data_IF_634147843060
#
_entry.id   IF_634147843060
#
_cell.length_a   1.000
_cell.length_b   1.000
_cell.length_c   1.000
_cell.angle_alpha   90.00
_cell.angle_beta   90.00
_cell.angle_gamma   90.00
#
_symmetry.space_group_name_H-M   'P 1'
#
loop_
_entity.id
_entity.type
_entity.pdbx_description
1 polymer ?
#
# COMPACT_ATOMS: atom_id res chain seq x y z
N UNK A 1 -21.95 34.61 32.11
CA UNK A 1 -22.06 34.84 30.56
C UNK A 1 -20.64 34.33 29.71
N UNK A 2 -20.56 33.16 29.32
CA UNK A 2 -19.82 32.53 28.89
C UNK A 2 -19.25 33.26 27.65
N UNK A 3 -18.10 34.20 27.31
CA UNK A 3 -17.76 34.60 25.80
C UNK A 3 -17.11 33.76 24.80
N UNK A 4 -17.70 33.31 23.79
CA UNK A 4 -17.45 32.80 22.53
C UNK A 4 -16.10 33.35 22.04
N UNK A 5 -15.27 32.25 22.54
CA UNK A 5 -13.35 32.14 21.66
C UNK A 5 -14.13 32.14 20.13
N UNK A 6 -13.87 32.81 19.20
CA UNK A 6 -13.94 32.95 17.74
C UNK A 6 -13.01 32.59 17.06
N UNK A 7 -13.10 31.10 16.37
CA UNK A 7 -11.67 30.80 15.48
C UNK A 7 -11.30 31.66 14.70
N UNK A 8 -10.60 32.21 15.15
CA UNK A 8 -9.81 32.98 13.76
C UNK A 8 -8.95 32.02 12.87
N UNK A 9 -9.76 32.33 11.92
CA UNK A 9 -9.31 31.66 10.07
C UNK A 9 -7.88 32.68 10.30
N UNK A 10 -6.71 31.47 10.67
CA UNK A 10 -4.97 31.62 10.01
C UNK A 10 -5.28 32.43 8.99
N UNK A 11 -4.35 33.08 8.51
CA UNK A 11 -4.57 33.80 7.06
C UNK A 11 -2.59 33.02 7.13
N UNK A 12 -3.34 32.12 5.74
CA UNK A 12 -2.08 31.29 5.23
C UNK A 12 -0.99 32.54 4.39
N UNK A 13 -0.05 32.64 5.20
CA UNK A 13 1.24 33.50 4.16
C UNK A 13 2.35 32.73 4.36
N UNK A 14 3.11 33.10 2.89
CA UNK A 14 4.10 32.63 2.13
C UNK A 14 5.37 33.35 2.50
N UNK A 15 6.14 32.27 2.80
CA UNK A 15 7.79 32.95 3.16
C UNK A 15 8.72 32.60 2.60
N UNK A 16 10.11 33.35 2.67
CA UNK A 16 11.40 32.92 1.88
C UNK A 16 11.88 33.41 0.76
N UNK A 17 12.96 33.28 0.32
CA UNK A 17 13.23 34.25 -0.89
C UNK A 17 12.68 33.94 -2.47
N UNK A 18 12.04 32.55 -2.30
CA UNK A 18 11.27 32.20 -3.64
C UNK A 18 9.67 31.51 -3.06
N UNK A 19 9.48 32.60 -1.70
CA UNK A 19 8.06 31.91 -1.30
C UNK A 19 7.90 30.04 -1.31
N UNK A 20 9.13 29.78 -0.43
CA UNK A 20 8.94 28.38 -0.25
C UNK A 20 8.61 27.69 0.67
N UNK A 21 8.53 28.76 1.43
CA UNK A 21 7.39 28.39 3.15
C UNK A 21 6.22 28.66 2.74
N UNK A 22 4.87 27.34 3.27
CA UNK A 22 3.63 27.71 4.27
C UNK A 22 3.91 28.13 5.57
N UNK A 23 3.39 28.95 5.98
CA UNK A 23 2.73 29.36 7.86
C UNK A 23 1.41 28.86 7.62
N UNK A 24 0.83 28.06 8.85
CA UNK A 24 0.05 27.89 9.03
C UNK A 24 -0.38 28.36 10.68
N UNK A 25 -0.89 29.51 11.15
CA UNK A 25 -0.65 30.00 12.02
C UNK A 25 0.87 30.21 12.13
N UNK A 26 1.28 29.39 13.80
CA UNK A 26 2.61 29.49 14.19
C UNK A 26 3.68 28.51 13.16
N UNK A 27 3.22 27.53 12.42
CA UNK A 27 3.52 26.60 11.90
C UNK A 27 4.48 27.18 10.78
N UNK A 28 5.89 26.38 10.29
CA UNK A 28 6.43 27.10 9.44
C UNK A 28 6.63 25.51 8.75
N UNK A 29 6.24 25.66 7.75
CA UNK A 29 5.96 24.28 6.55
C UNK A 29 6.76 24.66 5.01
N UNK A 30 7.89 24.08 4.55
CA UNK A 30 8.53 23.76 3.55
C UNK A 30 7.29 23.59 2.39
N UNK A 31 6.89 24.36 1.49
CA UNK A 31 6.48 24.26 0.55
C UNK A 31 6.45 22.34 -0.30
N UNK A 32 7.72 22.58 -0.76
CA UNK A 32 8.08 20.75 -1.38
C UNK A 32 7.47 19.76 -0.35
N UNK A 33 7.34 19.91 1.00
CA UNK A 33 6.66 19.10 2.03
C UNK A 33 5.15 18.96 2.24
N UNK A 34 4.76 19.82 1.16
CA UNK A 34 3.61 19.70 1.86
C UNK A 34 2.51 19.52 -0.08
N UNK A 35 3.43 19.17 -1.27
CA UNK A 35 3.26 19.43 -2.43
C UNK A 35 3.23 18.03 -3.11
N UNK A 36 3.04 16.68 -2.69
CA UNK A 36 3.43 15.54 -3.60
C UNK A 36 2.35 13.95 -2.72
N UNK A 37 1.58 13.47 -3.52
CA UNK A 37 1.55 12.56 -3.07
C UNK A 37 2.18 11.26 -3.10
N UNK A 38 2.14 10.98 -1.70
CA UNK A 38 3.33 9.78 -1.15
C UNK A 38 3.50 8.66 -1.19
N UNK A 39 3.73 7.50 -1.90
CA UNK A 39 3.42 6.37 -2.04
C UNK A 39 4.26 5.50 0.01
N UNK A 40 5.18 6.30 -0.07
CA UNK A 40 5.76 5.89 1.04
C UNK A 40 5.48 5.92 2.93
N UNK A 41 4.16 6.52 2.59
CA UNK A 41 3.30 7.20 3.90
C UNK A 41 1.66 6.16 3.50
N UNK A 42 1.74 5.16 2.76
CA UNK A 42 0.16 5.34 1.89
C UNK A 42 -1.16 6.07 2.21
N UNK A 43 -0.48 7.50 1.08
CA UNK A 43 -1.25 8.28 1.53
C UNK A 43 -1.72 8.83 0.39
N UNK A 44 -3.28 8.75 -0.14
CA UNK A 44 -3.73 8.92 -1.80
C UNK A 44 -3.84 10.57 -1.69
N UNK A 45 -2.97 11.04 -2.21
CA UNK A 45 -3.17 12.30 -2.44
C UNK A 45 -2.45 13.50 -1.55
N UNK A 46 -2.66 14.53 -1.52
CA UNK A 46 -2.08 15.71 -1.19
C UNK A 46 -2.52 15.68 0.73
N UNK A 47 -1.62 15.50 2.07
CA UNK A 47 -2.12 15.68 2.97
C UNK A 47 -1.11 16.27 3.78
N UNK A 48 -1.60 17.48 4.65
CA UNK A 48 -0.66 17.90 5.83
C UNK A 48 0.31 16.89 6.50
N UNK A 49 1.93 17.66 6.87
CA UNK A 49 2.28 16.42 8.17
C UNK A 49 1.82 16.31 9.00
N UNK A 50 1.87 14.81 9.83
CA UNK A 50 0.99 14.65 11.06
C UNK A 50 1.34 15.23 12.00
N UNK A 51 0.24 16.04 12.62
CA UNK A 51 0.26 16.58 13.92
C UNK A 51 1.27 16.62 15.15
N UNK A 52 0.93 14.46 15.01
CA UNK A 52 1.48 13.55 16.33
C UNK A 52 2.86 13.12 15.70
N UNK A 53 3.62 12.83 16.92
CA UNK A 53 4.86 12.72 16.67
C UNK A 53 5.22 11.49 16.97
N UNK A 54 4.62 10.44 16.07
CA UNK A 54 5.15 9.00 15.81
C UNK A 54 5.81 9.00 14.73
N UNK A 55 6.47 8.25 14.28
CA UNK A 55 6.98 7.64 13.18
C UNK A 55 6.56 7.09 12.11
N UNK A 56 6.54 7.59 10.81
CA UNK A 56 5.82 6.66 10.06
C UNK A 56 5.66 4.84 9.94
N UNK A 57 4.94 4.32 10.02
CA UNK A 57 4.71 3.07 10.08
C UNK A 57 4.08 2.11 8.44
N UNK A 58 4.11 2.57 7.62
CA UNK A 58 3.74 2.13 6.40
C UNK A 58 4.61 1.49 5.96
N UNK A 59 6.71 2.23 5.86
CA UNK A 59 7.20 1.36 5.31
C UNK A 59 7.44 0.22 5.84
N UNK A 60 6.91 -0.51 7.33
CA UNK A 60 7.18 -1.45 7.91
C UNK A 60 5.95 -2.04 7.55
N UNK A 61 4.64 -1.69 7.69
CA UNK A 61 3.87 -2.81 6.66
C UNK A 61 4.04 -2.87 5.30
N UNK A 62 5.08 -2.30 4.70
CA UNK A 62 5.15 -2.78 3.44
C UNK A 62 5.94 -3.11 3.28
N UNK A 63 7.02 -3.61 3.60
CA UNK A 63 8.49 -4.24 4.23
C UNK A 63 8.00 -5.62 4.35
N UNK A 64 6.90 -5.73 4.99
CA UNK A 64 6.30 -7.34 5.84
C UNK A 64 5.82 -7.64 4.73
N UNK A 65 4.81 -6.72 3.88
CA UNK A 65 3.80 -7.06 2.91
C UNK A 65 4.73 -7.91 2.00
N UNK A 66 5.71 -7.45 1.64
CA UNK A 66 6.65 -7.34 0.33
C UNK A 66 7.25 -8.66 0.46
N UNK A 67 8.13 -9.26 1.69
CA UNK A 67 8.89 -10.13 1.66
C UNK A 67 8.43 -11.38 1.74
N UNK A 68 6.90 -11.20 2.33
CA UNK A 68 5.97 -12.71 2.50
C UNK A 68 5.25 -12.94 0.89
N UNK A 69 4.87 -12.01 0.30
CA UNK A 69 4.61 -11.83 -0.87
C UNK A 69 5.71 -12.57 -2.01
N UNK A 70 6.86 -11.97 -1.73
CA UNK A 70 8.09 -12.29 -2.59
C UNK A 70 7.90 -14.26 -2.46
N UNK A 71 8.31 -14.29 -1.39
CA UNK A 71 8.58 -15.75 -0.57
C UNK A 71 7.12 -16.89 -1.43
N UNK A 72 6.11 -16.33 -1.32
CA UNK A 72 5.16 -17.01 -1.83
C UNK A 72 5.03 -17.25 -3.47
N UNK A 73 5.39 -15.76 -3.96
CA UNK A 73 4.94 -15.82 -5.41
C UNK A 73 6.22 -16.85 -5.82
N UNK A 74 7.73 -16.68 -5.71
CA UNK A 74 8.64 -17.63 -5.71
C UNK A 74 8.10 -19.45 -5.55
N UNK A 75 7.26 -19.75 -4.72
CA UNK A 75 6.82 -21.06 -4.90
C UNK A 75 5.83 -21.15 -5.57
N UNK A 76 5.06 -20.55 -5.71
CA UNK A 76 3.81 -20.65 -7.03
C UNK A 76 4.37 -20.46 -7.90
N UNK A 77 5.45 -19.87 -8.37
CA UNK A 77 6.24 -20.15 -9.88
C UNK A 77 7.18 -21.59 -9.89
N UNK A 78 6.94 -21.77 -8.80
CA UNK A 78 8.08 -23.20 -8.59
C UNK A 78 9.56 -22.78 -8.97
N UNK A 79 10.00 -21.62 -8.64
CA UNK A 79 11.65 -21.43 -8.19
C UNK A 79 12.53 -22.47 -7.64
N UNK A 80 13.44 -23.06 -7.92
CA UNK A 80 14.27 -24.29 -7.48
C UNK A 80 13.29 -25.43 -7.78
N UNK A 81 12.13 -25.85 -8.22
CA UNK A 81 11.74 -27.05 -7.59
C UNK A 81 11.02 -27.02 -6.70
N UNK A 82 10.48 -25.79 -6.13
CA UNK A 82 10.02 -25.85 -4.55
C UNK A 82 8.29 -25.88 -5.27
N UNK A 83 7.62 -27.02 -4.42
CA UNK A 83 6.29 -27.19 -4.74
C UNK A 83 5.25 -27.40 -3.34
N UNK A 84 5.87 -27.44 -2.30
CA UNK A 84 5.36 -27.47 -1.01
C UNK A 84 5.51 -25.77 -0.66
N UNK A 85 4.23 -25.65 0.13
CA UNK A 85 4.53 -24.12 0.36
C UNK A 85 4.42 -23.73 1.86
N UNK A 86 4.44 -24.94 2.72
CA UNK A 86 3.81 -24.61 3.92
C UNK A 86 5.68 -23.84 4.95
N UNK A 87 6.41 -23.42 4.06
CA UNK A 87 7.39 -22.74 4.79
C UNK A 87 6.53 -20.93 4.73
N UNK A 88 6.19 -20.61 4.06
CA UNK A 88 4.81 -19.86 3.96
C UNK A 88 4.50 -19.43 5.27
N UNK A 89 4.08 -20.59 6.17
CA UNK A 89 3.33 -20.10 7.16
C UNK A 89 3.72 -19.29 8.61
N UNK A 90 5.53 -19.40 8.57
CA UNK A 90 6.05 -18.67 10.02
C UNK A 90 5.82 -16.96 9.28
N UNK A 91 6.34 -16.65 8.00
CA UNK A 91 6.62 -15.18 7.50
C UNK A 91 5.08 -14.72 7.60
N UNK A 92 4.08 -15.59 6.39
CA UNK A 92 2.33 -15.42 6.70
C UNK A 92 1.81 -14.70 8.60
N UNK A 93 2.42 -15.54 9.47
CA UNK A 93 1.62 -15.40 10.55
C UNK A 93 2.51 -14.10 11.09
N UNK A 94 3.89 -14.41 11.46
CA UNK A 94 4.65 -13.46 11.96
C UNK A 94 4.84 -11.84 11.20
N UNK A 95 5.08 -11.73 10.29
CA UNK A 95 5.86 -10.70 9.61
C UNK A 95 4.59 -9.95 8.51
N UNK A 96 3.91 -10.87 7.47
CA UNK A 96 2.81 -10.71 6.70
C UNK A 96 1.72 -10.48 7.67
N UNK A 97 1.44 -11.05 8.88
CA UNK A 97 0.30 -10.89 9.55
C UNK A 97 0.66 -10.10 10.73
N UNK A 98 1.20 -10.27 11.83
CA UNK A 98 0.82 -9.44 12.90
C UNK A 98 1.83 -8.45 12.99
N UNK A 99 3.05 -8.65 11.98
CA UNK A 99 3.78 -6.98 11.66
C UNK A 99 3.22 -5.94 11.22
N UNK A 100 2.58 -6.52 10.15
CA UNK A 100 2.32 -5.97 9.41
C UNK A 100 0.56 -5.36 10.01
N UNK A 101 -0.07 -5.68 10.63
CA UNK A 101 -1.34 -5.18 11.48
C UNK A 101 -0.78 -4.25 12.40
N UNK A 102 0.58 -4.89 13.27
CA UNK A 102 0.40 -3.77 13.78
C UNK A 102 0.79 -2.48 13.08
N UNK A 103 1.24 -2.36 12.40
CA UNK A 103 2.09 -1.18 11.05
C UNK A 103 0.69 -0.08 10.86
N UNK A 104 -0.44 -1.38 10.51
CA UNK A 104 -1.86 -0.70 9.89
C UNK A 104 -2.76 0.07 11.18
N UNK A 105 -2.76 -0.67 12.64
CA UNK A 105 -3.16 -0.33 14.15
C UNK A 105 -2.36 1.06 14.27
N UNK A 106 -0.84 1.98 13.29
CA UNK A 106 -0.28 2.73 13.71
C UNK A 106 -0.74 3.57 12.77
N UNK A 107 -1.28 3.35 11.53
CA UNK A 107 -1.69 3.84 10.53
C UNK A 107 -2.83 4.60 10.50
N UNK A 108 -4.01 4.00 11.84
CA UNK A 108 -5.05 4.28 11.84
C UNK A 108 -4.84 5.64 13.18
N UNK A 109 -4.15 5.28 14.21
CA UNK A 109 -3.66 6.09 15.12
C UNK A 109 -2.92 7.63 14.34
N UNK A 110 -2.41 7.16 13.12
CA UNK A 110 -2.25 8.49 12.32
C UNK A 110 -2.77 9.19 11.22
N UNK A 111 -3.99 8.83 11.39
CA UNK A 111 -5.71 9.16 10.64
C UNK A 111 -5.27 8.62 9.75
N UNK A 112 -4.63 7.79 9.23
CA UNK A 112 -4.61 7.36 7.49
C UNK A 112 -5.50 5.84 7.55
N UNK A 113 -6.87 6.86 7.15
CA UNK A 113 -7.83 5.64 6.93
C UNK A 113 -7.58 4.57 6.04
N UNK A 114 -6.75 4.80 4.84
CA UNK A 114 -6.10 4.30 3.59
C UNK A 114 -4.94 3.47 4.02
N UNK A 115 -3.96 3.80 5.05
CA UNK A 115 -2.78 2.66 5.32
C UNK A 115 -3.16 1.85 6.11
N UNK A 116 -4.27 2.21 7.23
CA UNK A 116 -4.53 1.45 8.04
C UNK A 116 -5.78 -0.06 7.42
N UNK A 117 -6.51 0.53 6.52
CA UNK A 117 -7.53 -0.30 5.87
C UNK A 117 -5.93 -1.60 5.45
N UNK A 118 -5.74 -1.39 4.46
CA UNK A 118 -4.83 -1.88 3.36
C UNK A 118 -3.74 -2.94 3.89
N UNK A 119 -3.29 -2.24 5.45
CA UNK A 119 -2.35 -2.72 5.99
C UNK A 119 -2.90 -4.19 6.84
N UNK A 120 -3.88 -3.35 7.76
CA UNK A 120 -4.68 -4.66 8.57
C UNK A 120 -5.55 -5.71 7.62
N UNK A 121 -6.03 -5.34 6.56
CA UNK A 121 -7.08 -6.23 5.59
C UNK A 121 -5.74 -6.82 5.16
N UNK A 122 -4.57 -6.63 4.70
CA UNK A 122 -3.50 -7.35 3.91
C UNK A 122 -2.88 -8.37 4.80
N UNK A 123 -2.80 -7.83 6.28
CA UNK A 123 -2.35 -9.01 7.61
C UNK A 123 -3.07 -10.19 8.00
N UNK A 124 -4.65 -9.43 7.69
CA UNK A 124 -5.70 -10.31 7.80
C UNK A 124 -5.52 -11.86 7.09
N UNK A 125 -5.66 -10.97 5.78
CA UNK A 125 -5.22 -12.34 4.48
C UNK A 125 -3.69 -13.25 4.46
N UNK A 126 -2.81 -12.68 5.04
CA UNK A 126 -1.39 -13.63 5.86
C UNK A 126 -1.91 -14.69 6.84
N UNK A 127 -2.59 -14.22 7.84
CA UNK A 127 -3.00 -14.91 8.66
C UNK A 127 -3.79 -16.20 8.78
N UNK A 128 -4.92 -15.72 7.83
CA UNK A 128 -5.87 -16.32 7.04
C UNK A 128 -5.76 -17.76 6.20
N UNK A 129 -4.43 -17.15 5.77
CA UNK A 129 -3.80 -17.68 4.59
C UNK A 129 -3.08 -18.94 5.03
N UNK A 130 -2.43 -18.32 6.05
CA UNK A 130 -1.38 -19.49 7.15
C UNK A 130 -2.13 -20.73 7.82
N UNK A 131 -3.74 -20.19 8.38
CA UNK A 131 -4.58 -21.02 9.02
C UNK A 131 -5.01 -22.40 8.33
N UNK A 132 -4.88 -21.84 6.67
CA UNK A 132 -5.16 -23.04 5.30
C UNK A 132 -4.13 -24.66 5.52
N UNK A 133 -2.98 -23.97 6.10
CA UNK A 133 -1.71 -25.24 6.22
C UNK A 133 -1.19 -25.29 8.34
N UNK A 134 -1.99 -25.17 8.84
CA UNK A 134 -1.72 -25.04 10.22
C UNK A 134 -2.85 -26.49 10.54
N UNK A 135 -2.50 -27.23 11.24
CA UNK A 135 -3.58 -28.77 11.15
C UNK A 135 -4.12 -28.41 12.49
N UNK A 136 -3.77 -27.61 13.24
CA UNK A 136 -4.83 -26.72 14.46
C UNK A 136 -6.31 -26.32 13.73
N UNK A 137 -6.02 -25.86 12.80
CA UNK A 137 -7.32 -24.89 12.26
C UNK A 137 -8.42 -26.34 11.74
N UNK A 138 -7.62 -27.47 11.22
CA UNK A 138 -8.60 -28.67 10.55
C UNK A 138 -9.55 -28.35 9.34
N UNK A 139 -8.55 -26.93 8.63
CA UNK A 139 -9.21 -26.38 7.20
C UNK A 139 -8.59 -27.69 5.97
N UNK A 140 -7.56 -28.15 6.52
CA UNK A 140 -7.21 -29.08 5.09
C UNK A 140 -7.94 -30.21 5.77
N UNK A 141 -7.87 -30.55 6.50
CA UNK A 141 -8.51 -32.24 7.23
C UNK A 141 -10.10 -32.13 6.81
N UNK A 142 -11.16 -31.19 6.96
CA UNK A 142 -12.53 -30.82 6.98
C UNK A 142 -12.65 -31.53 5.33
N UNK A 143 -11.68 -31.06 4.51
CA UNK A 143 -11.64 -31.21 2.70
C UNK A 143 -10.99 -33.04 2.38
N UNK A 144 -10.56 -33.71 3.42
CA UNK A 144 -10.07 -34.73 2.75
C UNK A 144 -10.67 -35.65 2.04
N UNK A 145 -10.22 -35.83 1.01
CA UNK A 145 -10.72 -36.76 -0.18
C UNK A 145 -11.54 -35.86 -1.18
N UNK A 146 -11.69 -34.68 -0.94
CA UNK A 146 -12.40 -33.81 -1.84
C UNK A 146 -11.19 -31.88 -2.22
N UNK A 147 -10.41 -32.24 -2.33
CA UNK A 147 -9.18 -31.68 -2.42
C UNK A 147 -9.76 -30.33 -3.96
N UNK A 148 -10.44 -30.84 -4.48
CA UNK A 148 -11.20 -29.76 -5.31
C UNK A 148 -11.99 -28.99 -4.90
N UNK A 149 -12.81 -29.35 -3.58
CA UNK A 149 -13.69 -28.21 -3.19
C UNK A 149 -12.89 -27.42 -1.81
N UNK A 150 -11.76 -27.33 -1.68
CA UNK A 150 -10.42 -26.89 -0.98
C UNK A 150 -10.01 -25.71 -1.98
N UNK A 151 -9.75 -26.26 -3.00
CA UNK A 151 -9.37 -25.47 -4.17
C UNK A 151 -9.98 -24.32 -4.53
N UNK A 152 -11.30 -24.76 -4.51
CA UNK A 152 -12.55 -23.75 -5.12
C UNK A 152 -12.97 -22.70 -3.72
N UNK A 153 -12.85 -23.36 -2.48
CA UNK A 153 -12.78 -22.50 -1.40
C UNK A 153 -12.17 -21.71 -1.34
N UNK A 154 -10.17 -22.12 -1.65
CA UNK A 154 -9.24 -20.84 -1.87
C UNK A 154 -9.78 -20.01 -2.69
N UNK A 155 -9.84 -20.23 -3.58
CA UNK A 155 -10.60 -19.70 -4.62
C UNK A 155 -11.46 -18.41 -4.50
N UNK A 156 -12.47 -18.80 -3.73
CA UNK A 156 -13.95 -17.87 -3.55
C UNK A 156 -12.65 -16.47 -2.46
N UNK A 157 -11.97 -17.35 -1.55
CA UNK A 157 -11.20 -16.45 -0.69
C UNK A 157 -10.49 -15.36 -1.21
N UNK A 158 -9.58 -15.96 -2.72
CA UNK A 158 -7.88 -15.15 -3.16
C UNK A 158 -9.74 -14.55 -4.29
N UNK A 159 -10.91 -14.52 -4.83
CA UNK A 159 -11.91 -13.87 -5.54
C UNK A 159 -12.04 -12.01 -4.24
N UNK A 160 -12.59 -12.78 -3.63
CA UNK A 160 -12.78 -11.82 -2.25
C UNK A 160 -11.88 -10.81 -2.21
N UNK A 161 -10.19 -11.18 -2.25
CA UNK A 161 -9.43 -10.41 -2.03
C UNK A 161 -8.85 -9.74 -3.25
N UNK A 162 -9.37 -10.04 -4.62
CA UNK A 162 -9.60 -8.81 -5.71
C UNK A 162 -10.60 -8.05 -5.33
N UNK A 163 -11.50 -8.43 -5.22
CA UNK A 163 -12.83 -7.25 -5.13
C UNK A 163 -12.25 -6.33 -4.46
N UNK A 164 -11.76 -6.63 -2.82
CA UNK A 164 -11.09 -5.67 -2.35
C UNK A 164 -9.93 -4.77 -2.71
N UNK A 165 -9.14 -5.46 -3.18
CA UNK A 165 -7.99 -4.85 -3.97
C UNK A 165 -8.10 -4.10 -5.23
N UNK A 166 -8.91 -4.43 -5.93
CA UNK A 166 -9.66 -3.34 -7.12
C UNK A 166 -10.88 -2.18 -6.46
N UNK A 167 -10.84 -2.59 -4.96
CA UNK A 167 -11.76 -0.52 -4.81
C UNK A 167 -10.62 0.17 -4.72
N UNK A 168 -9.84 -0.96 -3.77
CA UNK A 168 -8.55 0.10 -2.72
C UNK A 168 -7.61 0.87 -4.36
N UNK A 169 -7.49 -0.01 -5.17
CA UNK A 169 -6.81 0.25 -6.58
C UNK A 169 -7.21 1.55 -6.83
N UNK A 170 -8.46 1.85 -7.17
CA UNK A 170 -9.47 3.11 -7.87
C UNK A 170 -8.83 4.10 -6.66
N UNK A 171 -8.79 3.51 -5.23
CA UNK A 171 -8.37 5.27 -4.46
C UNK A 171 -6.82 5.62 -4.54
N UNK A 172 -5.63 4.79 -5.32
CA UNK A 172 -4.20 4.55 -5.43
C UNK A 172 -4.40 6.01 -7.16
N UNK A 173 -5.81 6.10 -7.73
CA UNK A 173 -5.23 6.89 -9.42
C UNK A 173 -4.78 8.22 -8.77
N UNK A 174 -5.15 8.62 -7.65
CA UNK A 174 -4.01 10.37 -7.60
C UNK A 174 -3.37 10.16 -6.86
N UNK A 175 -2.00 9.16 -6.65
CA UNK A 175 -0.98 8.81 -6.01
C UNK A 175 0.04 9.12 -6.70
N UNK A 176 1.06 8.31 -6.60
CA UNK A 176 2.29 7.82 -7.28
C UNK A 176 2.03 6.63 -8.60
N UNK A 177 2.59 6.51 -9.78
CA UNK A 177 2.39 5.93 -10.57
C UNK A 177 3.01 4.26 -9.38
N UNK A 178 3.71 4.54 -8.77
CA UNK A 178 4.44 3.03 -8.33
C UNK A 178 3.53 2.87 -7.09
N UNK A 179 2.77 3.47 -6.61
CA UNK A 179 2.14 3.07 -5.53
C UNK A 179 0.78 2.68 -5.93
N UNK A 180 0.07 3.27 -7.28
CA UNK A 180 -0.76 2.93 -8.06
C UNK A 180 -0.91 1.17 -8.91
N UNK A 181 0.57 1.33 -9.26
CA UNK A 181 1.15 -0.18 -10.11
C UNK A 181 0.88 -1.36 -9.38
N UNK A 182 1.86 -0.85 -7.49
CA UNK A 182 1.33 -2.11 -6.55
C UNK A 182 -0.11 -2.83 -6.71
N UNK A 183 -0.85 -1.59 -6.21
CA UNK A 183 -2.07 -2.42 -6.28
C UNK A 183 -2.74 -3.17 -7.25
N UNK A 184 -2.73 -2.10 -8.65
CA UNK A 184 -2.97 -2.72 -10.25
C UNK A 184 -2.71 -3.91 -10.08
N UNK A 185 -1.26 -4.65 -9.98
CA UNK A 185 -0.53 -5.83 -10.36
C UNK A 185 -0.98 -6.84 -9.44
N UNK A 186 -0.74 -5.92 -7.79
CA UNK A 186 -1.33 -6.90 -7.12
C UNK A 186 -2.90 -7.92 -7.04
N UNK A 187 -4.14 -6.39 -7.37
CA UNK A 187 -5.43 -7.27 -7.87
C UNK A 187 -5.31 -8.13 -9.33
N UNK A 188 -4.81 -7.91 -10.37
CA UNK A 188 -4.01 -9.36 -11.33
C UNK A 188 -4.13 -9.87 -10.69
N UNK A 189 -2.66 -10.46 -9.56
CA UNK A 189 -1.62 -11.21 -9.18
C UNK A 189 -3.40 -12.25 -8.11
N UNK A 190 -3.96 -11.53 -7.59
CA UNK A 190 -4.90 -12.59 -6.75
C UNK A 190 -6.42 -12.43 -7.61
N UNK A 191 -6.42 -12.17 -8.81
CA UNK A 191 -7.15 -12.74 -10.18
C UNK A 191 -6.71 -13.81 -10.64
N UNK A 192 -5.28 -13.54 -10.78
CA UNK A 192 -4.34 -15.20 -11.62
C UNK A 192 -4.51 -16.19 -10.48
N UNK A 193 -4.19 -16.07 -9.10
CA UNK A 193 -4.36 -16.72 -8.14
C UNK A 193 -5.47 -17.14 -8.46
N UNK A 194 -6.61 -16.72 -7.53
CA UNK A 194 -8.16 -17.28 -7.43
C UNK A 194 -8.66 -17.92 -9.29
N UNK A 195 -8.08 -17.74 -10.31
CA UNK A 195 -8.18 -18.78 -11.64
C UNK A 195 -7.48 -20.15 -11.41
N UNK A 196 -6.32 -19.31 -10.76
CA UNK A 196 -5.33 -20.71 -10.93
C UNK A 196 -5.88 -21.81 -9.95
N UNK A 197 -6.71 -21.48 -9.11
CA UNK A 197 -7.32 -22.58 -8.33
C UNK A 197 -8.53 -22.89 -8.64
N UNK A 198 -9.57 -21.87 -9.04
CA UNK A 198 -10.85 -22.99 -9.94
C UNK A 198 -10.30 -23.64 -11.14
N UNK A 199 -9.33 -23.40 -11.70
CA UNK A 199 -8.97 -24.21 -13.24
C UNK A 199 -8.14 -25.33 -12.84
N UNK A 200 -7.30 -25.38 -11.94
CA UNK A 200 -6.06 -26.13 -11.42
C UNK A 200 -4.84 -25.86 -12.55
N UNK A 201 -4.77 -24.82 -13.49
CA UNK A 201 -3.85 -24.70 -14.57
C UNK A 201 -2.77 -24.29 -13.95
N UNK A 202 -1.84 -24.96 -13.69
CA UNK A 202 -0.10 -24.34 -13.27
C UNK A 202 0.17 -23.26 -14.28
N UNK A 203 0.11 -22.94 -15.18
CA UNK A 203 0.48 -22.05 -16.32
C UNK A 203 -0.41 -20.98 -15.76
N UNK A 204 -1.66 -20.13 -15.35
CA UNK A 204 -2.08 -19.43 -14.42
C UNK A 204 -1.26 -19.16 -13.21
N UNK A 205 -1.43 -20.38 -12.37
CA UNK A 205 -0.62 -20.36 -10.53
C UNK A 205 1.04 -19.56 -11.05
N UNK A 206 1.87 -19.96 -11.98
CA UNK A 206 2.79 -19.33 -12.53
C UNK A 206 2.96 -18.04 -12.43
N UNK A 207 1.81 -17.56 -13.73
CA UNK A 207 1.87 -16.22 -13.97
C UNK A 207 1.37 -15.37 -12.91
N UNK A 208 0.82 -15.94 -12.36
CA UNK A 208 0.34 -15.14 -10.67
C UNK A 208 1.56 -15.10 -9.59
N UNK A 209 2.30 -15.91 -9.62
CA UNK A 209 3.68 -16.04 -8.94
C UNK A 209 4.56 -15.10 -9.66
N UNK A 210 4.66 -15.01 -10.91
CA UNK A 210 5.89 -13.99 -11.64
C UNK A 210 5.08 -12.61 -11.18
N UNK A 211 3.99 -12.39 -11.18
CA UNK A 211 3.46 -10.95 -11.23
C UNK A 211 3.50 -10.45 -9.68
N UNK A 212 3.61 -11.81 -8.97
CA UNK A 212 3.81 -11.40 -7.24
C UNK A 212 4.72 -11.36 -7.26
N UNK A 213 5.67 -11.53 -7.73
CA UNK A 213 7.67 -10.71 -7.59
C UNK A 213 7.58 -9.48 -7.93
N UNK A 214 7.01 -9.24 -8.89
CA UNK A 214 6.94 -7.84 -9.10
C UNK A 214 6.38 -6.86 -8.32
N UNK A 215 5.21 -7.52 -7.92
CA UNK A 215 4.36 -6.65 -6.86
C UNK A 215 5.11 -6.70 -5.42
N UNK A 216 5.67 -7.24 -5.29
CA UNK A 216 6.67 -7.17 -4.06
C UNK A 216 7.91 -6.75 -4.28
N UNK A 217 8.58 -6.00 -5.39
CA UNK A 217 9.52 -4.93 -5.69
C UNK A 217 9.28 -3.69 -5.45
N UNK A 218 7.57 -3.50 -5.90
CA UNK A 218 7.09 -2.27 -6.02
C UNK A 218 6.98 -2.35 -4.57
N UNK A 219 6.71 -3.02 -3.84
CA UNK A 219 6.24 -2.52 -2.00
C UNK A 219 7.32 -2.12 -1.75
N UNK A 220 8.45 -2.98 -1.73
CA UNK A 220 10.14 -2.42 -0.88
C UNK A 220 10.16 -1.07 -1.85
N UNK A 221 10.18 -0.81 -3.05
CA UNK A 221 10.64 0.59 -3.19
C UNK A 221 9.26 1.16 -2.73
N UNK A 222 8.11 1.27 -2.59
CA UNK A 222 7.78 1.88 -1.77
C UNK A 222 7.86 2.24 -0.04
N UNK A 223 8.17 0.89 0.74
CA UNK A 223 8.79 0.93 1.35
C UNK A 223 9.92 1.62 1.62
N UNK A 224 11.24 1.68 0.88
CA UNK A 224 12.55 2.45 0.68
C UNK A 224 11.91 3.73 0.75
N UNK A 225 11.24 4.21 -0.62
CA UNK A 225 10.78 6.02 -0.46
C UNK A 225 10.56 6.37 0.93
N UNK A 226 9.24 5.70 1.67
CA UNK A 226 9.17 5.93 3.24
C UNK A 226 10.11 6.09 3.78
N UNK A 227 11.08 5.34 3.64
CA UNK A 227 12.13 5.22 4.75
C UNK A 227 14.00 6.36 4.31
N UNK A 228 13.81 6.30 3.32
CA UNK A 228 15.03 6.84 2.76
C UNK A 228 14.92 8.45 2.97
N UNK A 229 15.37 9.07 3.39
CA UNK A 229 16.14 10.59 3.89
C UNK A 229 17.11 11.10 2.96
N UNK A 230 17.58 12.57 3.16
CA UNK A 230 18.81 12.81 2.84
C UNK A 230 19.54 12.62 3.93
N UNK A 231 19.12 12.50 4.83
CA UNK A 231 20.46 12.25 6.23
C UNK A 231 20.39 10.59 6.72
N UNK A 232 19.65 9.99 5.63
CA UNK A 232 20.16 8.19 6.20
C UNK A 232 20.66 7.60 4.83
N UNK A 233 20.50 8.60 3.45
CA UNK A 233 20.49 7.74 1.96
C UNK A 233 20.99 8.71 1.49
N UNK A 234 22.08 8.32 0.42
CA UNK A 234 22.08 9.15 -0.69
C UNK A 234 21.20 9.20 -1.79
N UNK A 235 20.57 7.98 -1.78
CA UNK A 235 19.73 7.69 -2.97
C UNK A 235 18.15 7.92 -1.93
N UNK A 236 17.42 8.96 -2.96
CA UNK A 236 15.63 8.70 -2.23
C UNK A 236 14.73 8.52 -3.59
N UNK A 237 13.99 7.81 -2.63
CA UNK A 237 12.75 8.07 -3.78
C UNK A 237 12.12 8.98 -4.88
N UNK A 238 12.24 8.48 -5.89
CA UNK A 238 11.44 9.60 -6.46
C UNK A 238 10.10 9.49 -6.73
N UNK A 239 8.99 10.32 -6.32
CA UNK A 239 8.04 10.09 -6.91
C UNK A 239 7.79 10.42 -7.72
N UNK A 240 6.73 9.62 -8.71
CA UNK A 240 6.03 9.92 -10.35
C UNK A 240 4.71 10.33 -10.39
N UNK A 241 4.37 11.47 -9.89
CA UNK A 241 2.67 11.48 -9.49
C UNK A 241 1.76 11.26 -10.95
N UNK A 242 0.59 10.43 -10.66
CA UNK A 242 0.04 10.53 -11.77
C UNK A 242 -0.87 11.49 -12.12
N UNK A 243 -1.00 11.67 -13.28
CA UNK A 243 -2.02 13.02 -14.25
C UNK A 243 -2.90 13.49 -13.25
N UNK A 244 -2.94 14.88 -12.20
CA UNK A 244 -4.32 15.23 -11.67
C UNK A 244 -4.68 16.37 -12.48
N UNK A 245 -6.13 16.36 -12.63
CA UNK A 245 -6.87 17.42 -13.08
C UNK A 245 -6.15 18.95 -12.66
N UNK A 246 -5.50 19.34 -11.80
CA UNK A 246 -5.33 20.39 -11.11
C UNK A 246 -4.05 21.03 -11.93
N UNK A 247 -3.06 19.88 -12.12
CA UNK A 247 -1.82 20.44 -13.71
C UNK A 247 -2.03 20.98 -14.93
N UNK A 248 -3.34 20.74 -14.95
CA UNK A 248 -4.28 20.96 -16.48
C UNK A 248 -5.24 23.08 -16.23
N UNK A 249 -5.11 23.30 -15.01
CA UNK A 249 -5.72 24.26 -14.59
C UNK A 249 -4.69 25.85 -14.23
N UNK A 250 -3.72 25.00 -14.04
CA UNK A 250 -2.48 26.01 -13.61
C UNK A 250 -1.57 26.48 -14.73
N UNK A 251 -1.93 25.31 -15.65
CA UNK A 251 -1.52 26.03 -17.05
C UNK A 251 -2.15 27.11 -17.88
N UNK A 252 -3.45 26.80 -17.67
CA UNK A 252 -4.64 27.60 -18.45
C UNK A 252 -4.62 28.83 -17.76
N UNK A 253 -4.77 29.10 -16.08
CA UNK A 253 -4.78 30.62 -15.45
C UNK A 253 -3.55 31.16 -15.75
N UNK A 254 -2.29 30.29 -15.39
CA UNK A 254 -0.84 30.63 -15.85
C UNK A 254 -0.58 31.37 -17.41
N UNK A 255 -1.27 31.02 -18.32
CA UNK A 255 -1.31 31.53 -19.50
C UNK A 255 -2.09 33.01 -19.65
N UNK A 256 -3.30 33.27 -18.76
CA UNK A 256 -4.35 34.23 -18.77
C UNK A 256 -3.54 35.69 -17.80
N UNK A 257 -2.62 35.54 -16.98
CA UNK A 257 -1.63 36.35 -16.26
C UNK A 257 -0.59 37.06 -17.21
N UNK A 258 -0.38 36.22 -17.65
CA UNK A 258 0.75 37.00 -18.98
C UNK A 258 0.73 37.77 -19.84
N UNK A 259 -0.94 38.04 -19.93
CA UNK A 259 -1.41 39.08 -21.17
C UNK A 259 -2.37 41.05 -20.42
N UNK A 260 -1.57 40.91 -19.28
CA UNK A 260 -2.03 42.01 -19.07
C UNK A 260 -0.69 42.67 -17.66
N UNK A 261 0.02 43.27 -18.69
CA UNK A 261 1.37 44.17 -18.21
C UNK A 261 1.76 44.83 -19.42
#
# INVERSE_FOLDING_TARGET
MMQAQSDAVGRIATEGDNNEYIRFGHQKYLKSDLYEAFGGTLQPGLAPASEHRFANPAPLGLSAFAATTFMLSLINAKAQNVTIPNAIVGPAIFYGGIVQIIAGIWEIALENAFGGTALCSYGGFWMSYAAIYIPWFGITKAYEGEESELSNAVGFFLLAMTIFTLGITICTMKSTLMFFLLFFLLDITFLLLAISEFTGKFGVKRAGGILGVIVALLAWYNAFAGLATRQNSYLTGHPVPLPTNEYTLTNITGRNRRRVN
#
